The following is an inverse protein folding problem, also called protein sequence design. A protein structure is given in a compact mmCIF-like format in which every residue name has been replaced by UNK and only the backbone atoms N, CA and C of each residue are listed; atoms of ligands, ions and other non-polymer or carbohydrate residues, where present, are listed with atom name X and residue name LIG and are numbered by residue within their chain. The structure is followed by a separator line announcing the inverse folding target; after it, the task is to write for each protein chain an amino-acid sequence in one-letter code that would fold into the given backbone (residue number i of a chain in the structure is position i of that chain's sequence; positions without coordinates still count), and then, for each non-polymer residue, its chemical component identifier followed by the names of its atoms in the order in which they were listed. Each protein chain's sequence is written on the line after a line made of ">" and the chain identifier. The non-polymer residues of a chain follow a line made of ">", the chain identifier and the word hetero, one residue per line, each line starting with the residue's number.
data_IF_486454526489
#
_entry.id   IF_486454526489
#
_cell.length_a   1.000
_cell.length_b   1.000
_cell.length_c   1.000
_cell.angle_alpha   90.00
_cell.angle_beta   90.00
_cell.angle_gamma   90.00
#
_symmetry.space_group_name_H-M   'P 1'
#
loop_
_entity.id
_entity.type
_entity.pdbx_description
1 polymer ?
#
# COMPACT_ATOMS: atom_id res chain seq x y z
N UNK A 1 -9.29 19.67 16.30
CA UNK A 1 -10.60 18.42 15.48
C UNK A 1 -9.75 18.08 14.49
N UNK A 2 -10.20 16.43 13.90
CA UNK A 2 -9.97 15.31 13.38
C UNK A 2 -8.97 15.90 11.93
N UNK A 3 -9.85 16.83 11.60
CA UNK A 3 -9.64 17.41 10.36
C UNK A 3 -8.00 18.38 10.08
N UNK A 4 -8.07 18.87 11.01
CA UNK A 4 -6.90 19.51 11.55
C UNK A 4 -5.60 18.69 11.98
N UNK A 5 -5.96 17.47 12.68
CA UNK A 5 -5.04 17.06 13.66
C UNK A 5 -4.68 15.98 12.38
N UNK A 6 -5.76 15.67 10.70
CA UNK A 6 -4.74 14.84 9.93
C UNK A 6 -4.02 15.65 9.02
N UNK A 7 -4.52 17.33 8.81
CA UNK A 7 -3.84 18.03 8.47
C UNK A 7 -2.26 18.01 8.27
N UNK A 8 -1.96 18.18 9.99
CA UNK A 8 -0.58 18.63 10.62
C UNK A 8 -0.30 16.82 10.42
N UNK A 9 -0.24 16.00 10.42
CA UNK A 9 0.55 14.64 10.28
C UNK A 9 0.92 13.94 9.03
N UNK A 10 -0.23 14.96 8.31
CA UNK A 10 0.15 14.81 6.75
C UNK A 10 0.95 15.64 5.93
N UNK A 11 1.26 17.14 6.59
CA UNK A 11 2.14 17.83 6.74
C UNK A 11 3.75 17.15 7.52
N UNK A 12 3.25 16.55 8.80
CA UNK A 12 4.44 16.01 8.94
C UNK A 12 5.23 14.92 7.87
N UNK A 13 4.62 13.86 7.96
CA UNK A 13 5.07 12.96 6.97
C UNK A 13 5.94 13.65 5.52
N UNK A 14 5.08 14.58 4.98
CA UNK A 14 5.72 14.79 4.15
C UNK A 14 7.07 15.84 4.04
N UNK A 15 7.23 16.45 5.34
CA UNK A 15 8.37 17.07 5.58
C UNK A 15 9.62 15.75 5.68
N UNK A 16 8.98 14.89 6.66
CA UNK A 16 10.08 13.81 7.01
C UNK A 16 10.50 13.43 4.97
N UNK A 17 9.69 12.69 4.70
CA UNK A 17 9.44 12.25 3.22
C UNK A 17 10.52 12.88 2.56
N UNK A 18 10.48 14.51 2.22
CA UNK A 18 11.01 15.45 1.58
C UNK A 18 12.01 15.75 1.95
N UNK A 19 12.85 15.58 3.46
CA UNK A 19 14.03 15.48 3.92
C UNK A 19 14.65 13.74 3.91
N UNK A 20 14.42 13.27 4.24
CA UNK A 20 15.10 11.77 4.21
C UNK A 20 15.75 11.27 2.95
N UNK A 21 17.02 11.00 3.13
CA UNK A 21 18.04 10.37 1.56
C UNK A 21 17.71 9.54 1.43
N UNK A 22 17.77 8.06 2.47
CA UNK A 22 17.89 6.96 2.33
C UNK A 22 16.51 6.65 1.56
N UNK A 23 16.58 5.96 0.65
CA UNK A 23 15.83 5.73 -0.56
C UNK A 23 14.63 4.22 0.46
N UNK A 24 14.90 3.78 1.10
CA UNK A 24 14.16 2.45 1.36
C UNK A 24 13.68 2.87 2.98
N UNK A 25 14.21 4.08 3.58
CA UNK A 25 13.57 4.34 4.97
C UNK A 25 12.44 5.49 4.03
N UNK A 26 12.85 6.01 3.42
CA UNK A 26 11.96 7.41 2.48
C UNK A 26 10.38 6.41 1.83
N UNK A 27 10.55 5.19 1.66
CA UNK A 27 9.28 4.20 1.28
C UNK A 27 8.77 4.00 2.42
N UNK A 28 9.16 3.24 3.70
CA UNK A 28 8.78 2.47 4.38
C UNK A 28 7.86 4.23 5.03
N UNK A 29 8.22 4.93 5.25
CA UNK A 29 7.45 6.23 5.31
C UNK A 29 6.29 6.62 4.92
N UNK A 30 6.50 6.73 3.57
CA UNK A 30 5.82 6.74 2.44
C UNK A 30 4.42 5.30 2.53
N UNK A 31 4.90 4.24 2.88
CA UNK A 31 3.73 3.16 3.64
C UNK A 31 3.02 3.96 4.51
N UNK A 32 3.82 4.35 5.61
CA UNK A 32 2.93 4.69 6.59
C UNK A 32 2.06 5.75 6.45
N UNK A 33 2.12 6.89 5.19
CA UNK A 33 1.39 7.95 5.09
C UNK A 33 0.10 7.03 4.59
N UNK A 34 0.67 6.08 3.46
CA UNK A 34 -0.50 5.64 2.84
C UNK A 34 -1.93 4.83 3.73
N UNK A 35 -0.88 4.01 4.93
CA UNK A 35 -1.70 2.98 5.83
C UNK A 35 -2.66 4.42 6.68
N UNK A 36 -2.26 5.39 7.05
CA UNK A 36 -2.97 6.72 7.85
C UNK A 36 -3.79 7.13 7.33
N UNK A 37 -4.01 7.13 5.94
CA UNK A 37 -5.18 7.51 5.01
C UNK A 37 -5.92 6.58 4.38
N UNK A 38 -5.82 6.08 4.52
CA UNK A 38 -6.25 4.81 3.22
C UNK A 38 -7.87 4.71 3.95
N UNK A 39 -8.53 4.58 4.69
CA UNK A 39 -10.22 5.05 4.71
C UNK A 39 -10.45 6.24 4.73
N UNK A 40 -9.80 7.23 4.05
CA UNK A 40 -10.92 8.32 4.12
C UNK A 40 -10.07 9.06 2.55
N UNK A 41 -9.54 8.26 2.27
CA UNK A 41 -9.33 8.89 0.57
C UNK A 41 -9.37 8.13 -0.56
N UNK A 42 -9.68 9.16 -1.75
CA UNK A 42 -10.18 7.99 -2.77
C UNK A 42 -8.53 7.37 -3.71
N UNK A 43 -9.17 6.14 -4.15
CA UNK A 43 -8.29 5.14 -4.73
C UNK A 43 -7.40 5.87 -5.90
N UNK A 44 -7.59 7.03 -6.71
CA UNK A 44 -6.32 7.93 -7.17
C UNK A 44 -4.87 8.68 -6.06
N UNK A 45 -5.92 9.22 -5.03
CA UNK A 45 -5.34 9.57 -4.16
C UNK A 45 -3.91 8.33 -3.78
N UNK A 46 -4.64 7.23 -2.98
CA UNK A 46 -3.49 6.19 -2.35
C UNK A 46 -2.53 5.65 -3.91
N UNK A 47 -3.16 5.74 -4.81
CA UNK A 47 -2.52 5.51 -5.53
C UNK A 47 -1.09 6.46 -6.01
N UNK A 48 -1.36 7.57 -5.64
CA UNK A 48 -0.15 8.57 -6.29
C UNK A 48 0.46 8.38 -5.16
N UNK A 49 -0.02 8.22 -3.43
CA UNK A 49 1.20 8.54 -2.38
C UNK A 49 2.04 7.13 -2.63
N UNK A 50 1.60 5.60 -3.16
CA UNK A 50 2.28 4.81 -3.42
C UNK A 50 3.16 4.42 -4.49
N UNK A 51 3.07 5.12 -5.06
CA UNK A 51 3.21 5.89 -6.55
C UNK A 51 4.97 5.31 -6.38
N UNK A 52 5.70 6.11 -6.25
CA UNK A 52 6.97 6.17 -5.47
C UNK A 52 7.64 4.67 -5.42
N UNK A 53 6.50 3.68 -4.69
CA UNK A 53 7.41 2.63 -3.97
C UNK A 53 6.90 1.30 -5.06
N UNK A 54 5.16 1.36 -5.95
CA UNK A 54 4.80 0.87 -6.97
C UNK A 54 5.33 0.55 -8.11
N UNK A 55 6.25 1.57 -8.48
CA UNK A 55 6.99 1.78 -9.58
C UNK A 55 8.44 1.54 -9.48
N UNK A 56 9.20 0.95 -8.17
CA UNK A 56 10.59 0.63 -8.15
C UNK A 56 10.57 -0.57 -7.60
N UNK A 57 11.62 -1.29 -7.45
CA UNK A 57 11.92 -2.74 -6.78
C UNK A 57 11.85 -2.18 -5.04
N UNK A 58 11.02 -1.77 -4.84
CA UNK A 58 11.35 -1.18 -3.56
C UNK A 58 11.31 -3.02 -2.31
N UNK A 59 11.74 -3.07 -1.59
CA UNK A 59 10.94 -3.72 -0.05
C UNK A 59 9.99 -4.24 0.29
N UNK A 60 9.11 -2.89 0.20
CA UNK A 60 7.97 -2.56 0.84
C UNK A 60 7.32 -2.91 -0.08
N UNK A 61 7.40 -2.80 -1.57
CA UNK A 61 6.59 -3.27 -2.71
C UNK A 61 5.35 -3.82 -2.05
N UNK A 62 5.94 -5.40 -2.13
CA UNK A 62 4.58 -6.00 -1.44
C UNK A 62 3.63 -5.69 -0.49
N UNK A 63 4.14 -4.66 0.52
CA UNK A 63 3.35 -4.21 1.13
C UNK A 63 2.05 -3.21 0.81
N UNK A 64 3.01 -2.46 0.16
CA UNK A 64 1.88 -1.20 -0.80
C UNK A 64 1.00 -1.90 -1.53
N UNK A 65 1.03 -3.40 -2.52
CA UNK A 65 0.53 -3.92 -2.93
C UNK A 65 -0.67 -4.76 -1.85
N UNK A 66 -0.82 -5.24 -0.95
CA UNK A 66 -1.44 -6.05 -0.32
C UNK A 66 -2.20 -4.70 0.14
N UNK A 67 -1.49 -3.23 0.74
CA UNK A 67 -2.27 -1.91 1.10
C UNK A 67 -3.47 -2.18 0.08
N UNK A 68 -3.10 -1.86 -1.52
CA UNK A 68 -3.71 -1.63 -2.06
C UNK A 68 -4.88 -2.57 -2.58
N UNK A 69 -4.93 -3.96 -2.28
CA UNK A 69 -5.67 -5.18 -2.42
C UNK A 69 -6.79 -5.02 -1.13
N UNK A 70 -5.93 -4.82 0.18
CA UNK A 70 -7.20 -4.47 1.41
C UNK A 70 -7.97 -2.73 0.63
N UNK A 71 -7.43 -2.30 0.28
CA UNK A 71 -8.54 -0.76 0.18
C UNK A 71 -9.59 -1.43 -0.79
N UNK A 72 -9.22 -1.99 -2.05
CA UNK A 72 -10.51 -2.41 -2.90
C UNK A 72 -11.14 -3.67 -2.41
N UNK A 73 -10.96 -4.49 -1.56
CA UNK A 73 -11.32 -5.12 -0.71
C UNK A 73 -12.53 -4.96 0.27
N UNK A 74 -12.42 -3.79 0.98
CA UNK A 74 -13.06 -2.84 1.78
C UNK A 74 -14.15 -1.70 1.09
N UNK A 75 -13.70 -1.41 -0.51
CA UNK A 75 -14.70 -1.01 -1.23
C UNK A 75 -16.13 -1.96 -1.95
N UNK A 76 -15.67 -3.34 -1.57
CA UNK A 76 -16.22 -4.55 -2.38
C UNK A 76 -15.83 -4.28 -3.63
N UNK A 77 -14.99 -4.23 -4.70
CA UNK A 77 -14.05 -4.34 -5.70
C UNK A 77 -13.19 -5.55 -5.39
N UNK A 78 -13.85 -6.52 -5.78
CA UNK A 78 -12.95 -7.98 -5.54
C UNK A 78 -12.54 -8.14 -6.79
N UNK A 79 -12.55 -7.56 -8.15
CA UNK A 79 -11.92 -7.54 -8.96
C UNK A 79 -10.61 -7.39 -9.19
N UNK A 80 -10.45 -5.65 -8.47
CA UNK A 80 -9.34 -5.31 -8.24
C UNK A 80 -8.38 -5.28 -6.87
N UNK A 81 -8.56 -5.81 -5.74
CA UNK A 81 -8.75 -6.60 -4.68
C UNK A 81 -7.66 -8.30 -5.76
N UNK A 82 -8.30 -8.87 -6.53
CA UNK A 82 -7.45 -10.03 -6.71
C UNK A 82 -6.92 -9.94 -7.56
N UNK A 83 -6.49 -8.63 -8.40
CA UNK A 83 -5.47 -8.12 -9.36
C UNK A 83 -4.20 -8.04 -8.61
N UNK A 84 -4.53 -7.26 -7.49
CA UNK A 84 -3.48 -6.95 -6.71
C UNK A 84 -2.93 -7.87 -5.57
N UNK A 85 -3.77 -9.02 -5.15
CA UNK A 85 -3.16 -10.29 -4.60
C UNK A 85 -2.16 -11.05 -5.77
N UNK A 86 -2.40 -11.35 -7.03
CA UNK A 86 -2.53 -11.82 -8.13
C UNK A 86 -0.47 -11.47 -8.28
N UNK A 87 -0.58 -9.77 -8.23
CA UNK A 87 0.54 -9.17 -8.59
C UNK A 87 1.55 -9.60 -7.99
N UNK A 88 1.02 -9.66 -6.29
CA UNK A 88 1.84 -9.80 -5.12
C UNK A 88 2.44 -11.17 -5.34
N UNK A 89 1.79 -12.83 -5.87
CA UNK A 89 2.12 -13.87 -6.06
C UNK A 89 3.05 -13.44 -7.29
N UNK A 90 2.87 -12.88 -8.13
CA UNK A 90 3.70 -13.03 -9.27
C UNK A 90 5.08 -12.31 -8.86
N UNK A 91 5.27 -11.55 -8.64
CA UNK A 91 6.82 -10.86 -8.08
C UNK A 91 8.07 -11.61 -7.52
N UNK A 92 8.73 -11.38 -8.14
CA UNK A 92 10.10 -11.78 -7.76
C UNK A 92 10.83 -11.20 -6.73
N UNK A 93 10.52 -10.04 -6.38
CA UNK A 93 10.92 -9.54 -4.89
C UNK A 93 9.71 -9.09 -4.26
N UNK A 94 9.66 -10.50 -3.14
CA UNK A 94 7.99 -10.47 -2.09
C UNK A 94 8.45 -10.47 -1.08
N UNK A 95 8.17 -9.93 0.15
CA UNK A 95 8.03 -10.36 1.41
C UNK A 95 7.23 -11.67 1.45
N UNK A 96 8.15 -12.92 1.64
CA UNK A 96 7.46 -13.95 1.72
C UNK A 96 6.21 -13.96 2.67
N UNK A 97 6.55 -13.71 3.72
CA UNK A 97 5.27 -13.85 4.46
C UNK A 97 3.67 -13.09 3.66
N UNK A 98 3.85 -11.79 3.11
CA UNK A 98 2.73 -11.06 2.26
C UNK A 98 2.47 -12.22 1.30
N UNK A 99 3.81 -13.12 0.48
CA UNK A 99 3.21 -14.10 -0.42
C UNK A 99 2.51 -14.99 0.14
N UNK A 100 2.43 -15.34 0.94
CA UNK A 100 1.60 -16.56 1.80
C UNK A 100 0.14 -15.85 2.27
N UNK A 101 0.37 -14.73 2.41
CA UNK A 101 -1.10 -14.26 2.85
C UNK A 101 -1.50 -13.56 1.99
N UNK A 102 -1.19 -13.50 0.39
CA UNK A 102 -2.00 -13.55 -0.58
C UNK A 102 -2.12 -14.66 -1.59
N UNK A 103 -1.87 -16.02 -1.46
CA UNK A 103 -2.29 -17.29 -1.41
C UNK A 103 -3.02 -17.41 -1.11
N UNK A 104 -3.35 -17.17 0.44
CA UNK A 104 -4.48 -17.49 0.97
C UNK A 104 -5.33 -16.79 1.40
N UNK A 105 -5.33 -15.58 0.33
CA UNK A 105 -6.51 -14.69 0.30
C UNK A 105 -7.28 -15.19 -1.21
N UNK A 106 -6.30 -15.16 -1.98
CA UNK A 106 -6.55 -15.85 -3.18
C UNK A 106 -7.65 -17.22 -3.35
N UNK A 107 -6.82 -18.03 -2.86
CA UNK A 107 -7.09 -19.52 -2.88
C UNK A 107 -8.77 -19.71 -1.58
N UNK A 108 -8.91 -18.82 -0.44
CA UNK A 108 -10.31 -18.62 -0.09
C UNK A 108 -11.33 -17.79 -0.40
N UNK A 109 -11.14 -17.03 -1.09
CA UNK A 109 -12.01 -16.35 -1.90
C UNK A 109 -12.21 -16.33 -3.24
N UNK A 110 -11.35 -16.47 -4.13
CA UNK A 110 -11.03 -16.94 -5.62
C UNK A 110 -11.00 -18.17 -5.94
N UNK A 111 -10.39 -19.16 -4.82
CA UNK A 111 -9.93 -19.98 -5.26
C UNK A 111 -11.02 -21.50 -5.49
N UNK A 112 -11.32 -22.31 -5.97
CA UNK A 112 -12.10 -23.20 -6.04
C UNK A 112 -12.09 -23.82 -4.29
#
# INVERSE_FOLDING_TARGET
>A
NLVNDQKKINNFFDLVIKSQEEKEIKNLIIYKKAMYNADIISENELLDILNPILKSESVWKSHALLLMADYFEHKNNLVKSKDFLEEIVNSKLVNNEIRIEAERRLKRKFGD
#
